data_IF_385145130611
#
_entry.id   IF_385145130611
#
_cell.length_a   1.000
_cell.length_b   1.000
_cell.length_c   1.000
_cell.angle_alpha   90.00
_cell.angle_beta   90.00
_cell.angle_gamma   90.00
#
_symmetry.space_group_name_H-M   'P 1'
#
loop_
_entity.id
_entity.type
_entity.pdbx_description
1 polymer ?
#
# COMPACT_ATOMS: atom_id res chain seq x y z
N UNK A 1 -21.18 10.59 5.88
CA UNK A 1 -21.60 11.26 7.06
C UNK A 1 -20.51 10.83 8.13
N UNK A 2 -19.78 12.01 9.19
CA UNK A 2 -19.13 11.87 9.98
C UNK A 2 -19.08 10.93 10.62
N UNK A 3 -18.29 9.79 10.82
CA UNK A 3 -18.25 9.06 11.75
C UNK A 3 -16.61 8.61 12.80
N UNK A 4 -17.03 9.60 13.83
CA UNK A 4 -15.79 10.05 14.91
C UNK A 4 -15.72 8.41 15.54
N UNK A 5 -14.43 8.72 15.98
CA UNK A 5 -13.66 7.76 16.54
C UNK A 5 -14.56 6.81 17.85
N UNK A 6 -15.28 7.94 18.37
CA UNK A 6 -15.96 7.71 19.62
C UNK A 6 -16.58 8.73 20.36
N UNK A 7 -17.67 8.58 20.83
CA UNK A 7 -18.70 9.85 21.35
C UNK A 7 -18.18 11.01 21.91
N UNK A 8 -18.20 12.11 21.01
CA UNK A 8 -17.50 13.43 21.13
C UNK A 8 -16.44 13.86 20.68
N UNK A 9 -15.78 12.43 19.93
CA UNK A 9 -14.27 12.57 19.52
C UNK A 9 -14.82 13.91 18.50
N UNK A 10 -13.36 14.50 18.38
CA UNK A 10 -13.25 15.37 17.12
C UNK A 10 -12.62 14.77 16.06
N UNK A 11 -12.67 13.59 15.94
CA UNK A 11 -11.49 13.37 15.23
C UNK A 11 -12.28 12.13 14.67
N UNK A 12 -12.39 11.56 12.92
CA UNK A 12 -12.87 10.81 12.29
C UNK A 12 -11.84 9.42 12.44
N UNK A 13 -12.28 8.43 12.44
CA UNK A 13 -11.27 6.98 12.25
C UNK A 13 -10.41 7.50 11.01
N UNK A 14 -10.91 8.01 10.22
CA UNK A 14 -9.72 8.10 9.00
C UNK A 14 -8.83 9.37 9.19
N UNK A 15 -9.78 10.44 9.55
CA UNK A 15 -8.61 11.27 10.48
C UNK A 15 -7.22 11.07 11.73
N UNK A 16 -8.10 10.25 12.19
CA UNK A 16 -7.10 9.56 12.88
C UNK A 16 -5.67 8.72 12.39
N UNK A 17 -6.64 8.03 11.64
CA UNK A 17 -5.44 6.84 11.04
C UNK A 17 -4.86 7.85 9.71
N UNK A 18 -4.83 8.88 9.25
CA UNK A 18 -3.68 9.70 8.09
C UNK A 18 -2.79 10.26 9.43
N UNK A 19 -3.19 10.25 10.62
CA UNK A 19 -2.25 11.16 11.22
C UNK A 19 -1.53 10.11 11.61
N UNK A 20 -1.96 9.29 12.28
CA UNK A 20 -0.85 8.39 12.44
C UNK A 20 0.15 7.52 11.77
N UNK A 21 -0.32 7.58 9.96
CA UNK A 21 0.54 7.67 9.16
C UNK A 21 1.34 8.62 8.78
N UNK A 22 1.01 9.82 9.14
CA UNK A 22 1.40 11.28 8.77
C UNK A 22 2.65 11.02 9.47
N UNK A 23 2.85 10.63 11.07
CA UNK A 23 3.63 10.48 11.93
C UNK A 23 4.94 9.78 12.15
N UNK A 24 4.40 8.68 11.11
CA UNK A 24 5.36 7.71 10.94
C UNK A 24 6.05 7.84 9.99
N UNK A 25 5.66 7.77 8.66
CA UNK A 25 6.39 8.78 7.57
C UNK A 25 7.24 10.23 8.26
N UNK A 26 7.06 11.17 8.20
CA UNK A 26 7.37 11.99 8.54
C UNK A 26 8.74 11.65 9.99
N UNK A 27 8.74 10.90 10.39
CA UNK A 27 9.71 10.59 12.11
C UNK A 27 9.95 9.43 11.59
N UNK A 28 10.28 8.74 9.83
CA UNK A 28 10.79 7.25 9.75
C UNK A 28 10.68 6.27 11.12
N UNK A 29 9.66 5.87 11.43
CA UNK A 29 9.30 4.95 12.76
C UNK A 29 9.03 3.66 11.91
N UNK A 30 9.89 2.75 12.29
CA UNK A 30 9.87 1.24 11.96
C UNK A 30 8.68 0.81 11.63
N UNK A 31 8.48 -0.23 11.09
CA UNK A 31 6.98 -1.03 11.02
C UNK A 31 6.74 -1.66 12.16
N UNK A 32 7.78 -2.38 13.15
CA UNK A 32 7.22 -3.17 14.45
C UNK A 32 7.23 -2.03 15.33
N UNK A 33 7.61 -0.60 15.30
CA UNK A 33 7.27 0.23 16.21
C UNK A 33 6.20 0.67 16.11
N UNK A 34 5.46 1.26 14.86
CA UNK A 34 3.84 1.35 14.05
C UNK A 34 3.41 0.65 14.68
N UNK A 35 3.43 -1.21 14.65
CA UNK A 35 2.63 -1.84 15.52
C UNK A 35 2.19 -1.69 17.05
N UNK A 36 3.28 -1.17 17.30
CA UNK A 36 3.49 -1.12 18.51
C UNK A 36 2.37 -0.03 19.17
N UNK A 37 3.06 1.13 18.23
CA UNK A 37 2.36 2.26 19.06
C UNK A 37 0.69 2.61 18.75
N UNK A 38 0.43 2.00 17.49
CA UNK A 38 -1.19 1.35 17.32
C UNK A 38 -1.64 0.49 18.36
N UNK A 39 -1.38 -0.20 18.69
CA UNK A 39 -1.95 -1.03 19.85
C UNK A 39 -1.89 -0.28 21.58
N UNK A 40 -0.50 0.54 21.42
CA UNK A 40 -0.87 1.86 22.96
C UNK A 40 -2.17 2.39 22.33
N UNK A 41 -2.23 3.16 21.46
CA UNK A 41 -2.99 4.03 21.28
C UNK A 41 -4.58 3.06 21.00
N UNK A 42 -4.62 1.92 20.91
CA UNK A 42 -6.13 1.33 20.63
C UNK A 42 -6.27 1.00 22.60
N UNK A 43 -5.42 1.21 23.23
CA UNK A 43 -5.45 0.80 24.84
C UNK A 43 -6.01 2.18 25.11
N UNK A 44 -5.87 3.28 25.09
CA UNK A 44 -6.25 4.58 25.30
C UNK A 44 -7.97 4.88 24.67
N UNK A 45 -8.09 4.12 23.70
CA UNK A 45 -9.86 4.40 23.71
C UNK A 45 -10.65 3.66 24.08
N UNK A 46 -11.88 3.43 24.10
CA UNK A 46 -13.38 2.91 24.70
C UNK A 46 -13.29 1.19 24.15
N UNK A 47 -12.75 1.64 22.59
CA UNK A 47 -12.63 -0.10 22.39
C UNK A 47 -11.56 0.22 20.99
N UNK A 48 -11.26 -1.10 21.22
CA UNK A 48 -9.87 -0.94 19.92
C UNK A 48 -10.48 -1.03 18.71
N UNK A 49 -10.02 0.02 17.62
CA UNK A 49 -10.59 0.93 16.59
C UNK A 49 -9.77 0.34 15.39
N UNK A 50 -8.27 0.73 15.55
CA UNK A 50 -7.10 0.59 14.65
C UNK A 50 -6.72 -0.94 14.26
N UNK A 51 -6.45 -1.42 15.43
CA UNK A 51 -5.88 -3.23 15.66
C UNK A 51 -4.93 -3.10 15.12
N UNK A 52 -4.20 -2.44 13.79
CA UNK A 52 -3.11 -3.27 13.32
C UNK A 52 -2.91 -2.20 12.33
N UNK A 53 -1.31 -2.00 11.89
CA UNK A 53 -1.17 -1.31 10.45
C UNK A 53 -1.82 -1.66 9.46
N UNK A 54 -1.39 -3.05 9.22
CA UNK A 54 -2.32 -3.69 7.89
C UNK A 54 -3.54 -3.28 7.96
N UNK A 55 -4.59 -2.95 8.91
CA UNK A 55 -5.76 -2.86 9.12
C UNK A 55 -5.66 -1.25 8.45
N UNK A 56 -5.51 -0.97 9.05
CA UNK A 56 -5.45 0.95 8.58
C UNK A 56 -4.88 1.13 7.04
N UNK A 57 -3.79 0.27 6.52
CA UNK A 57 -3.74 0.62 5.02
C UNK A 57 -4.77 -0.38 4.16
N UNK A 58 -5.44 -1.33 4.94
CA UNK A 58 -5.99 -1.72 3.54
C UNK A 58 -7.40 -0.82 3.56
N UNK A 59 -7.90 0.03 4.81
CA UNK A 59 -9.40 0.62 4.63
C UNK A 59 -8.45 2.13 4.20
N UNK A 60 -7.53 2.18 4.11
CA UNK A 60 -6.87 3.44 3.22
C UNK A 60 -6.50 3.20 1.67
N UNK A 61 -6.46 1.91 1.24
CA UNK A 61 -5.99 1.38 0.32
C UNK A 61 -7.42 1.13 -1.01
N UNK A 62 -8.52 1.00 0.34
CA UNK A 62 -9.97 1.07 -0.26
C UNK A 62 -10.63 2.38 -1.09
N UNK A 63 -9.83 3.42 -0.22
CA UNK A 63 -9.81 4.73 -1.52
C UNK A 63 -9.05 5.33 -2.31
N UNK A 64 -8.20 4.81 -2.11
CA UNK A 64 -6.90 4.79 -3.49
C UNK A 64 -7.78 3.51 -4.55
N UNK A 65 -7.85 4.26 -5.49
CA UNK A 65 -8.71 3.05 -6.57
C UNK A 65 -7.35 2.00 -6.82
N UNK A 66 -8.05 0.75 -7.17
CA UNK A 66 -7.33 -0.48 -7.98
C UNK A 66 -5.58 0.03 -8.71
N UNK A 67 -4.41 0.05 -7.85
CA UNK A 67 -3.48 0.68 -8.70
C UNK A 67 -2.90 -0.36 -9.55
N UNK A 68 -2.63 -0.06 -10.47
CA UNK A 68 -2.50 -1.24 -11.94
C UNK A 68 -0.45 -1.29 -11.90
N UNK A 69 -0.58 -2.42 -11.81
CA UNK A 69 0.91 -2.61 -12.08
C UNK A 69 1.22 -2.89 -13.52
N UNK A 70 2.36 -2.30 -13.72
CA UNK A 70 2.93 -2.04 -15.15
C UNK A 70 4.52 -2.53 -14.99
N UNK A 71 4.91 -3.63 -16.14
CA UNK A 71 5.90 -4.07 -16.21
C UNK A 71 6.90 -3.83 -17.58
N UNK A 72 7.81 -3.36 -17.33
CA UNK A 72 8.94 -2.73 -18.38
C UNK A 72 10.25 -3.87 -18.71
N UNK A 73 10.52 -3.84 -19.52
CA UNK A 73 11.61 -4.44 -19.83
C UNK A 73 13.11 -3.97 -19.95
N UNK A 74 14.16 -4.66 -18.81
CA UNK A 74 15.48 -3.99 -17.75
C UNK A 74 16.54 -3.52 -19.17
N UNK A 75 16.24 -4.04 -20.07
CA UNK A 75 17.31 -4.32 -21.62
C UNK A 75 16.84 -3.11 -22.26
N UNK A 76 15.88 -2.77 -22.67
CA UNK A 76 15.21 -1.65 -23.70
C UNK A 76 13.91 -0.98 -23.24
N UNK A 77 14.12 -0.87 -21.84
CA UNK A 77 13.19 -0.10 -21.03
C UNK A 77 11.22 0.41 -21.51
N UNK A 78 11.21 -0.38 -22.62
CA UNK A 78 10.13 -0.76 -23.14
C UNK A 78 8.85 -1.29 -22.32
N UNK A 79 7.88 -0.89 -22.27
CA UNK A 79 6.60 -1.17 -21.66
C UNK A 79 6.26 -3.13 -21.87
N UNK A 80 5.84 -3.62 -21.56
CA UNK A 80 5.81 -5.13 -21.45
C UNK A 80 4.08 -5.32 -21.50
N UNK A 81 3.73 -5.60 -22.82
CA UNK A 81 2.42 -5.74 -23.21
C UNK A 81 1.54 -6.63 -21.52
N UNK A 82 0.40 -6.14 -21.42
CA UNK A 82 -0.79 -6.21 -20.05
C UNK A 82 -1.23 -7.34 -20.78
N UNK A 83 -0.99 -8.84 -20.34
CA UNK A 83 -1.84 -9.53 -20.32
C UNK A 83 -2.18 -10.65 -19.12
N UNK A 84 -2.83 -10.51 -18.05
CA UNK A 84 -2.89 -10.37 -17.20
C UNK A 84 -3.31 -12.25 -16.76
N UNK A 85 -3.46 -12.62 -17.68
CA UNK A 85 -3.56 -14.04 -17.60
C UNK A 85 -1.99 -14.74 -17.53
N UNK A 86 -0.97 -14.49 -18.12
CA UNK A 86 -0.01 -15.46 -18.74
C UNK A 86 1.24 -14.64 -17.63
N UNK A 87 1.75 -15.65 -17.11
CA UNK A 87 2.69 -15.46 -16.59
C UNK A 87 4.40 -15.33 -16.83
N UNK A 88 4.59 -15.70 -17.99
CA UNK A 88 5.83 -14.65 -18.39
C UNK A 88 4.93 -14.05 -19.77
N UNK A 89 6.08 -12.99 -20.30
CA UNK A 89 5.78 -11.82 -21.37
C UNK A 89 7.16 -11.79 -22.27
N UNK A 90 6.96 -11.59 -23.06
CA UNK A 90 8.17 -11.55 -24.59
C UNK A 90 7.60 -9.82 -24.53
N UNK A 91 8.96 -9.28 -24.67
CA UNK A 91 9.66 -8.18 -25.04
C UNK A 91 9.73 -8.35 -26.52
N UNK A 92 8.73 -7.11 -27.16
CA UNK A 92 9.14 -6.67 -28.62
C UNK A 92 9.87 -6.49 -29.47
N UNK A 93 10.81 -5.58 -28.11
CA UNK A 93 12.60 -5.04 -29.17
C UNK A 93 13.38 -6.41 -28.83
N UNK A 94 13.67 -7.01 -28.04
CA UNK A 94 14.77 -7.76 -27.68
C UNK A 94 14.29 -9.18 -27.71
N UNK A 95 13.24 -9.14 -27.69
CA UNK A 95 12.25 -10.86 -27.53
C UNK A 95 12.60 -11.52 -26.81
N UNK A 96 13.71 -11.37 -25.50
CA UNK A 96 13.67 -11.54 -24.05
C UNK A 96 12.11 -12.33 -23.50
N UNK A 97 12.23 -13.41 -23.43
CA UNK A 97 10.87 -13.89 -22.10
C UNK A 97 10.86 -13.47 -21.14
N UNK A 98 10.03 -12.99 -20.06
CA UNK A 98 10.33 -12.68 -18.81
C UNK A 98 9.37 -13.29 -18.15
N UNK A 99 9.59 -13.75 -16.50
CA UNK A 99 8.30 -14.20 -15.74
C UNK A 99 8.01 -12.77 -14.95
N UNK A 100 6.90 -12.65 -14.96
CA UNK A 100 6.61 -11.05 -14.19
C UNK A 100 6.84 -11.48 -12.38
N UNK A 101 7.32 -12.90 -12.15
CA UNK A 101 7.22 -12.70 -10.61
C UNK A 101 8.93 -12.54 -10.48
N UNK A 102 9.75 -12.32 -11.86
CA UNK A 102 10.90 -12.08 -11.51
C UNK A 102 11.27 -10.49 -11.76
N UNK A 103 10.47 -10.04 -12.36
CA UNK A 103 10.06 -8.48 -12.89
C UNK A 103 9.84 -7.49 -11.51
N UNK A 104 8.71 -8.73 -10.70
CA UNK A 104 8.82 -8.08 -9.62
C UNK A 104 9.72 -7.94 -8.74
N UNK A 105 10.36 -9.22 -8.61
CA UNK A 105 11.00 -9.19 -7.60
C UNK A 105 12.75 -8.29 -7.87
N UNK A 106 12.62 -8.06 -9.03
CA UNK A 106 13.92 -7.08 -9.48
C UNK A 106 13.63 -5.91 -9.24
N UNK A 107 12.23 -5.17 -8.85
CA UNK A 107 11.89 -3.76 -9.26
C UNK A 107 11.95 -3.63 -10.33
N UNK A 108 11.29 -3.86 -11.81
CA UNK A 108 11.09 -3.52 -12.86
C UNK A 108 9.99 -3.59 -13.09
N UNK A 109 9.38 -2.60 -12.81
CA UNK A 109 7.87 -2.35 -12.46
C UNK A 109 7.48 -1.00 -12.08
N UNK A 110 6.09 -0.31 -12.40
CA UNK A 110 5.94 1.02 -11.60
C UNK A 110 4.01 0.59 -11.19
N UNK A 111 3.52 1.18 -10.46
CA UNK A 111 2.50 1.40 -9.89
C UNK A 111 1.56 2.75 -10.44
N UNK A 112 0.12 2.84 -11.47
CA UNK A 112 -0.68 3.65 -11.48
C UNK A 112 -1.72 3.54 -11.14
N UNK A 113 -2.10 4.39 -10.32
CA UNK A 113 -3.37 4.53 -9.33
C UNK A 113 -4.33 5.40 -10.38
#
# INVERSE_FOLDING_TARGET
VRDPLYEDCPLTREESELLILGLSIRHHITDATLEDIIQVIDCHLPRPVHISKFRILNRLSVSTGNGTIYYYCPNCNELLRRNEYELEVQCNDCETLFEKSELKLKGNFFFIF
#
